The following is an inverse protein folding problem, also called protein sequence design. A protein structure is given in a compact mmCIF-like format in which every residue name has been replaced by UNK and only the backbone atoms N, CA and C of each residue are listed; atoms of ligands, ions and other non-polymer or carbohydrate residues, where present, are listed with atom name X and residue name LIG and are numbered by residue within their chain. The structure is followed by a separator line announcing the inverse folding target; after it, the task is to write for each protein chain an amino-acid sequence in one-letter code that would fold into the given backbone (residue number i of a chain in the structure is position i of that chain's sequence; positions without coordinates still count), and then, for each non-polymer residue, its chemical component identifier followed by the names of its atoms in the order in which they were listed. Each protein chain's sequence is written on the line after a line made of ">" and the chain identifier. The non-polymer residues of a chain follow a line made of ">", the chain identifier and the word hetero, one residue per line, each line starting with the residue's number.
data_IF_097543616661
#
_entry.id   IF_097543616661
#
_cell.length_a   1.000
_cell.length_b   1.000
_cell.length_c   1.000
_cell.angle_alpha   90.00
_cell.angle_beta   90.00
_cell.angle_gamma   90.00
#
_symmetry.space_group_name_H-M   'P 1'
#
loop_
_entity.id
_entity.type
_entity.pdbx_description
1 polymer ?
#
# COMPACT_ATOMS: atom_id res chain seq x y z
N UNK A 1 -1.83 27.92 -61.59
CA UNK A 1 -1.66 26.98 -62.22
C UNK A 1 -1.77 24.73 -61.68
N UNK A 2 -2.95 24.55 -61.55
CA UNK A 2 -3.51 23.71 -62.03
C UNK A 2 -2.78 22.14 -61.15
N UNK A 3 -3.05 21.01 -60.81
CA UNK A 3 -4.37 21.18 -60.49
C UNK A 3 -4.41 19.81 -59.70
N UNK A 4 -5.36 19.06 -58.94
CA UNK A 4 -6.00 18.11 -58.39
C UNK A 4 -6.51 17.27 -59.09
N UNK A 5 -6.30 15.53 -59.12
CA UNK A 5 -6.72 14.61 -59.60
C UNK A 5 -7.02 13.40 -58.54
N UNK A 6 -8.64 13.55 -57.94
CA UNK A 6 -9.30 12.06 -57.80
C UNK A 6 -9.23 10.95 -57.07
N UNK A 7 -10.20 10.90 -56.07
CA UNK A 7 -10.94 9.88 -55.23
C UNK A 7 -11.48 8.86 -56.29
N UNK A 8 -11.33 7.03 -56.37
CA UNK A 8 -12.00 5.73 -56.23
C UNK A 8 -12.54 5.16 -55.48
N UNK A 9 -13.70 5.40 -55.48
CA UNK A 9 -14.73 4.30 -54.02
C UNK A 9 -14.95 3.18 -54.25
N UNK A 10 -14.42 2.27 -53.10
CA UNK A 10 -15.03 1.11 -52.98
C UNK A 10 -15.33 -0.47 -53.76
N UNK A 11 -15.71 -1.54 -53.62
CA UNK A 11 -16.71 -1.95 -53.56
C UNK A 11 -16.54 -3.23 -52.27
N UNK A 12 -18.24 -3.02 -51.40
CA UNK A 12 -18.13 -3.92 -50.55
C UNK A 12 -18.44 -5.58 -51.00
N UNK A 13 -18.12 -6.64 -50.27
CA UNK A 13 -19.27 -7.52 -50.47
C UNK A 13 -18.91 -8.82 -49.44
N UNK A 14 -20.36 -8.53 -48.88
CA UNK A 14 -21.18 -9.20 -47.98
C UNK A 14 -21.22 -10.72 -48.69
N UNK A 15 -21.59 -12.19 -47.93
CA UNK A 15 -22.28 -13.39 -47.64
C UNK A 15 -21.31 -14.54 -47.02
N UNK A 16 -22.33 -14.94 -46.35
CA UNK A 16 -21.49 -16.12 -45.55
C UNK A 16 -22.47 -16.88 -44.46
N UNK A 17 -23.95 -16.68 -44.41
CA UNK A 17 -24.53 -17.01 -43.27
C UNK A 17 -25.58 -18.05 -44.25
N UNK A 18 -25.06 -19.60 -43.28
CA UNK A 18 -26.34 -20.65 -43.90
C UNK A 18 -27.07 -21.42 -42.66
N UNK A 19 -28.26 -21.59 -43.14
CA UNK A 19 -29.93 -21.58 -42.51
C UNK A 19 -29.86 -23.33 -41.65
N UNK A 20 -30.20 -23.45 -40.45
CA UNK A 20 -31.23 -23.78 -40.10
C UNK A 20 -32.07 -25.76 -40.67
N UNK A 21 -31.76 -26.33 -39.23
CA UNK A 21 -33.20 -27.68 -39.76
C UNK A 21 -32.87 -28.07 -37.93
N UNK A 22 -34.12 -27.80 -37.26
CA UNK A 22 -34.33 -28.40 -36.01
C UNK A 22 -35.20 -29.81 -36.52
N UNK A 23 -35.02 -30.19 -35.15
CA UNK A 23 -35.81 -31.67 -34.83
C UNK A 23 -35.46 -32.14 -33.13
N UNK A 24 -36.40 -31.71 -32.46
CA UNK A 24 -37.64 -32.25 -31.45
C UNK A 24 -37.41 -32.92 -30.44
N UNK A 25 -38.14 -32.79 -29.61
CA UNK A 25 -37.88 -33.28 -28.09
C UNK A 25 -37.81 -34.54 -27.83
N UNK A 26 -37.28 -34.69 -26.28
CA UNK A 26 -38.03 -36.20 -25.40
C UNK A 26 -36.67 -36.15 -24.40
N UNK A 27 -36.89 -36.23 -23.25
CA UNK A 27 -37.14 -36.76 -22.09
C UNK A 27 -36.23 -37.70 -21.71
N UNK A 28 -35.58 -37.88 -20.65
CA UNK A 28 -35.52 -39.04 -19.50
C UNK A 28 -34.00 -38.83 -18.88
N UNK A 29 -33.42 -38.37 -17.87
CA UNK A 29 -32.29 -38.30 -17.27
C UNK A 29 -32.46 -39.69 -16.60
N UNK A 30 -31.94 -40.68 -16.99
CA UNK A 30 -31.51 -42.12 -16.05
C UNK A 30 -30.54 -42.58 -16.00
N UNK A 31 -29.86 -42.95 -14.34
CA UNK A 31 -28.57 -43.64 -14.45
C UNK A 31 -27.69 -43.35 -14.88
N UNK A 32 -26.46 -42.92 -14.15
CA UNK A 32 -25.04 -43.10 -13.98
C UNK A 32 -24.95 -44.20 -12.95
N UNK A 33 -24.84 -45.37 -13.55
CA UNK A 33 -24.50 -46.43 -12.56
C UNK A 33 -22.68 -46.74 -12.59
N UNK A 34 -21.94 -46.18 -11.72
CA UNK A 34 -20.72 -46.66 -11.76
C UNK A 34 -20.04 -47.30 -10.67
N UNK A 35 -20.23 -49.16 -10.51
CA UNK A 35 -19.39 -49.37 -9.60
C UNK A 35 -18.71 -50.35 -10.19
N UNK A 36 -17.11 -49.95 -9.15
CA UNK A 36 -15.73 -50.46 -8.77
C UNK A 36 -15.49 -49.88 -7.44
N UNK A 37 -15.17 -50.47 -6.85
CA UNK A 37 -14.57 -51.02 -5.47
C UNK A 37 -13.00 -50.71 -5.19
N UNK A 38 -12.84 -50.03 -4.15
CA UNK A 38 -11.68 -50.70 -3.40
C UNK A 38 -11.79 -49.23 -1.67
N UNK A 39 -11.46 -49.51 -0.80
CA UNK A 39 -11.69 -49.11 0.22
C UNK A 39 -10.42 -48.07 0.69
N UNK A 40 -11.14 -47.56 1.76
CA UNK A 40 -10.41 -46.47 2.86
C UNK A 40 -10.56 -45.03 2.37
N UNK A 41 -11.92 -45.03 3.29
CA UNK A 41 -12.22 -43.31 3.41
C UNK A 41 -12.45 -43.32 5.32
N UNK A 42 -11.44 -42.65 5.97
CA UNK A 42 -12.48 -42.32 7.43
C UNK A 42 -13.15 -41.02 6.94
N UNK A 43 -13.89 -41.01 7.44
CA UNK A 43 -15.32 -39.90 7.02
C UNK A 43 -15.44 -39.23 8.68
N UNK A 44 -15.11 -38.06 8.82
CA UNK A 44 -15.51 -37.73 10.24
C UNK A 44 -17.39 -37.46 10.01
N UNK A 45 -18.16 -37.44 11.17
CA UNK A 45 -19.39 -37.21 11.31
C UNK A 45 -19.78 -35.93 10.59
N UNK A 46 -20.26 -35.34 9.81
CA UNK A 46 -20.95 -34.07 9.08
C UNK A 46 -21.91 -34.24 10.52
N UNK A 47 -22.00 -33.44 11.13
CA UNK A 47 -23.11 -32.41 12.42
C UNK A 47 -24.43 -32.36 11.56
N UNK A 48 -25.61 -32.63 11.87
CA UNK A 48 -26.88 -32.26 11.47
C UNK A 48 -27.13 -30.84 12.56
N UNK A 49 -27.18 -30.09 11.52
CA UNK A 49 -27.77 -28.73 11.91
C UNK A 49 -29.67 -29.24 12.44
N UNK A 50 -29.25 -28.82 13.70
CA UNK A 50 -31.01 -29.37 14.66
C UNK A 50 -31.68 -28.41 14.22
N UNK A 51 -32.61 -28.25 13.16
CA UNK A 51 -33.91 -27.28 13.11
C UNK A 51 -34.57 -26.37 14.14
N UNK A 52 -34.65 -25.22 14.49
CA UNK A 52 -35.03 -24.55 15.34
C UNK A 52 -36.73 -24.79 15.72
N UNK A 53 -36.99 -25.55 17.01
CA UNK A 53 -38.43 -25.42 17.40
C UNK A 53 -39.08 -23.79 17.89
N UNK A 54 -40.41 -23.65 18.10
CA UNK A 54 -40.95 -22.45 18.15
C UNK A 54 -40.79 -22.12 19.52
N UNK A 55 -40.44 -20.53 19.85
CA UNK A 55 -40.25 -20.00 20.48
C UNK A 55 -41.74 -19.79 21.48
N UNK A 56 -42.10 -19.88 22.62
CA UNK A 56 -42.78 -20.01 23.24
C UNK A 56 -42.88 -18.28 23.84
N UNK A 57 -43.79 -17.46 23.53
CA UNK A 57 -43.81 -15.89 24.06
C UNK A 57 -44.06 -15.94 25.65
N UNK A 58 -43.16 -15.78 26.30
CA UNK A 58 -43.46 -15.06 27.93
C UNK A 58 -43.17 -13.24 28.15
N UNK A 59 -44.39 -13.42 27.87
CA UNK A 59 -44.69 -11.62 28.23
C UNK A 59 -44.37 -11.22 29.81
N UNK A 60 -43.07 -10.73 29.95
CA UNK A 60 -42.56 -10.33 31.01
C UNK A 60 -42.34 -8.57 31.09
N UNK A 61 -43.90 -8.48 32.14
CA UNK A 61 -43.88 -6.73 32.39
C UNK A 61 -42.93 -6.20 32.69
N UNK A 62 -42.46 -5.59 31.79
CA UNK A 62 -41.31 -4.23 32.57
C UNK A 62 -41.99 -3.28 33.23
N UNK A 63 -41.49 -3.33 34.43
CA UNK A 63 -42.21 -1.85 35.24
C UNK A 63 -40.92 -1.11 34.97
N UNK A 64 -42.03 0.49 34.65
CA UNK A 64 -40.54 1.57 33.53
C UNK A 64 -40.34 2.39 35.11
N UNK A 65 -39.67 1.93 36.05
CA UNK A 65 -38.81 3.21 37.04
C UNK A 65 -37.90 3.82 36.29
N UNK A 66 -38.47 4.66 36.37
CA UNK A 66 -37.32 6.44 35.69
C UNK A 66 -36.39 6.38 36.98
N UNK A 67 -35.22 6.54 36.54
CA UNK A 67 -33.84 6.88 37.28
C UNK A 67 -33.87 8.28 37.25
N UNK A 68 -34.18 9.26 38.46
CA UNK A 68 -33.77 10.14 38.64
C UNK A 68 -31.92 10.51 38.56
N UNK A 69 -31.57 11.04 37.36
CA UNK A 69 -30.03 11.21 37.90
C UNK A 69 -29.88 12.42 38.43
N UNK A 70 -28.90 12.74 39.62
CA UNK A 70 -28.82 13.78 40.33
C UNK A 70 -27.15 13.72 39.90
N UNK A 71 -26.71 15.13 39.02
CA UNK A 71 -25.91 15.67 38.95
C UNK A 71 -24.80 16.12 40.07
N UNK A 72 -23.87 15.36 40.22
CA UNK A 72 -22.57 15.64 40.81
C UNK A 72 -21.75 16.52 40.16
N UNK A 73 -21.82 17.89 40.78
CA UNK A 73 -20.46 18.38 39.96
C UNK A 73 -19.24 18.23 40.67
N UNK A 74 -18.31 18.05 39.98
CA UNK A 74 -16.68 17.90 40.41
C UNK A 74 -16.48 18.78 40.28
N UNK A 75 -15.24 19.54 40.69
CA UNK A 75 -14.76 20.37 40.10
C UNK A 75 -13.54 20.31 38.96
N UNK A 76 -13.47 20.56 38.03
CA UNK A 76 -12.45 20.71 36.81
C UNK A 76 -11.25 21.07 37.13
N UNK A 77 -10.49 20.06 37.73
CA UNK A 77 -9.11 20.61 37.75
C UNK A 77 -8.94 20.83 36.31
N UNK A 78 -8.68 22.00 36.28
CA UNK A 78 -7.69 22.60 34.97
C UNK A 78 -6.24 21.74 34.93
N UNK A 79 -5.88 20.75 34.47
CA UNK A 79 -4.55 20.10 34.33
C UNK A 79 -4.39 20.89 32.84
N UNK A 80 -3.35 22.08 32.71
CA UNK A 80 -2.63 22.91 32.24
C UNK A 80 -1.97 21.76 31.40
N UNK A 81 -2.50 21.85 30.05
CA UNK A 81 -1.17 21.00 29.07
C UNK A 81 -0.34 22.17 28.74
N UNK A 82 0.73 22.01 29.55
CA UNK A 82 1.96 22.05 29.20
C UNK A 82 2.14 22.11 28.06
N UNK A 83 2.52 22.42 26.82
CA UNK A 83 2.66 22.65 25.49
C UNK A 83 4.36 22.74 25.32
N UNK A 84 4.91 21.17 25.16
CA UNK A 84 6.05 20.74 25.18
C UNK A 84 6.37 19.78 24.12
N UNK A 85 5.90 20.05 22.58
CA UNK A 85 6.46 18.96 21.57
C UNK A 85 6.58 20.85 20.49
N UNK A 86 7.49 21.72 20.72
CA UNK A 86 8.66 21.76 19.42
C UNK A 86 9.64 20.90 19.87
N UNK A 87 9.81 19.92 18.64
CA UNK A 87 11.15 19.11 18.32
C UNK A 87 11.58 20.01 17.31
N UNK A 88 12.56 20.83 17.92
CA UNK A 88 13.09 21.63 16.83
C UNK A 88 13.55 21.00 15.63
N UNK A 89 13.90 21.66 14.28
CA UNK A 89 14.36 21.39 13.21
C UNK A 89 15.72 21.07 13.31
N UNK A 90 16.53 21.30 14.69
CA UNK A 90 17.43 21.22 14.73
C UNK A 90 18.38 19.82 14.85
N UNK A 91 17.37 18.31 15.08
CA UNK A 91 17.59 17.03 15.41
C UNK A 91 18.00 16.18 13.68
N UNK A 92 18.04 16.97 13.17
CA UNK A 92 18.15 16.14 11.57
C UNK A 92 19.98 15.78 11.75
N UNK A 93 20.60 15.05 11.09
CA UNK A 93 22.16 14.73 11.49
C UNK A 93 22.56 14.70 9.72
N UNK A 94 22.06 14.24 8.86
CA UNK A 94 22.28 14.09 7.87
C UNK A 94 22.47 15.60 7.19
N UNK A 95 23.52 15.94 6.04
CA UNK A 95 24.02 17.02 5.35
C UNK A 95 24.19 16.59 4.06
N UNK A 96 24.44 17.19 3.10
CA UNK A 96 24.43 17.79 1.77
C UNK A 96 25.84 17.41 1.71
N UNK A 97 26.30 16.22 0.60
CA UNK A 97 27.89 15.58 1.52
C UNK A 97 28.60 14.81 1.99
N UNK A 98 26.93 14.22 2.86
CA UNK A 98 27.83 13.14 3.62
C UNK A 98 27.80 11.62 3.35
N UNK A 99 28.56 10.66 3.40
CA UNK A 99 27.98 9.27 3.08
C UNK A 99 26.57 9.06 4.03
N UNK A 100 26.03 7.86 2.80
CA UNK A 100 24.97 7.83 4.27
C UNK A 100 25.13 6.18 4.99
N UNK A 101 24.63 6.23 5.98
CA UNK A 101 24.83 5.17 7.24
C UNK A 101 25.04 3.80 6.01
N UNK A 102 25.73 2.65 6.83
CA UNK A 102 25.09 1.37 6.20
C UNK A 102 24.03 1.08 6.92
N UNK A 103 23.15 0.50 6.17
CA UNK A 103 21.46 -0.42 6.76
C UNK A 103 21.27 -1.06 5.51
N UNK A 104 20.12 -1.94 6.76
CA UNK A 104 19.84 -3.20 6.22
C UNK A 104 17.99 -3.04 6.14
N UNK A 105 17.42 -2.79 5.01
CA UNK A 105 15.83 -2.74 4.83
C UNK A 105 15.36 -3.87 4.39
N UNK A 106 14.23 -4.42 4.48
CA UNK A 106 13.26 -5.38 4.05
C UNK A 106 12.32 -5.34 3.73
N UNK A 107 11.96 -5.91 2.09
CA UNK A 107 11.03 -5.33 1.29
C UNK A 107 10.85 -7.35 0.39
N UNK A 108 9.47 -6.90 0.59
CA UNK A 108 8.73 -8.10 -0.85
C UNK A 108 9.03 -7.49 -2.65
N UNK A 109 9.85 -8.17 -3.30
CA UNK A 109 10.09 -7.62 -4.80
C UNK A 109 8.72 -7.93 -5.30
N UNK A 110 8.07 -7.12 -6.02
CA UNK A 110 6.76 -6.88 -6.84
C UNK A 110 6.77 -8.86 -7.88
N UNK A 111 6.30 -9.21 -7.54
CA UNK A 111 6.13 -10.69 -8.75
C UNK A 111 4.25 -10.70 -9.25
N UNK A 112 4.64 -10.53 -10.70
CA UNK A 112 3.12 -10.62 -10.81
C UNK A 112 2.15 -11.93 -10.39
N UNK A 113 2.71 -12.63 -9.82
CA UNK A 113 1.65 -13.88 -9.23
C UNK A 113 0.70 -12.96 -7.73
N UNK A 114 1.68 -12.21 -7.02
CA UNK A 114 1.65 -11.42 -5.65
C UNK A 114 0.25 -10.41 -6.02
N UNK A 115 -0.10 -10.36 -7.47
CA UNK A 115 -1.81 -9.90 -7.78
C UNK A 115 -2.75 -10.27 -6.89
N UNK A 116 -2.79 -12.02 -6.99
CA UNK A 116 -3.71 -12.93 -6.57
C UNK A 116 -3.77 -12.58 -4.76
N UNK A 117 -4.50 -11.91 -4.43
CA UNK A 117 -4.77 -11.89 -3.10
C UNK A 117 -4.89 -12.95 -1.83
N UNK A 118 -4.32 -14.47 -2.65
CA UNK A 118 -4.07 -15.57 -1.77
C UNK A 118 -2.51 -15.98 -2.19
N UNK A 119 -1.97 -14.93 -2.53
CA UNK A 119 -0.42 -15.21 -2.84
C UNK A 119 0.27 -14.79 -1.94
N UNK A 120 1.13 -14.94 -1.15
CA UNK A 120 2.37 -14.24 0.19
C UNK A 120 3.66 -14.44 -0.61
N UNK A 121 4.09 -12.85 -0.45
CA UNK A 121 5.55 -12.88 -1.00
C UNK A 121 6.27 -13.45 0.31
N UNK A 122 7.94 -13.46 -0.06
CA UNK A 122 9.11 -13.69 0.45
C UNK A 122 9.54 -12.61 1.13
N UNK A 123 10.04 -12.01 2.57
CA UNK A 123 10.84 -10.72 2.53
C UNK A 123 12.40 -11.24 2.07
N UNK A 124 12.56 -10.12 1.64
CA UNK A 124 14.40 -10.05 1.15
C UNK A 124 15.07 -8.96 1.90
N UNK A 125 16.45 -9.08 2.23
CA UNK A 125 16.96 -8.22 2.43
C UNK A 125 18.00 -7.33 1.40
N UNK A 126 17.24 -6.21 1.49
CA UNK A 126 18.71 -5.15 0.98
C UNK A 126 19.59 -4.31 1.66
N UNK A 127 20.78 -4.23 0.85
CA UNK A 127 21.52 -3.61 2.16
C UNK A 127 21.76 -2.43 1.50
N UNK A 128 22.53 -1.33 1.62
CA UNK A 128 22.81 0.64 1.29
C UNK A 128 23.73 -0.22 0.66
N UNK A 129 24.41 -0.94 0.32
CA UNK A 129 25.94 -1.02 -0.44
C UNK A 129 25.28 -1.73 -1.74
N UNK A 130 24.39 -1.81 -2.12
CA UNK A 130 23.34 -2.11 -3.45
C UNK A 130 23.48 -0.98 -4.16
N UNK A 131 23.50 0.17 -3.48
CA UNK A 131 23.41 1.64 -4.18
C UNK A 131 24.43 1.77 -5.30
N UNK A 132 26.24 0.84 -4.29
CA UNK A 132 27.06 1.83 -4.90
C UNK A 132 27.13 1.73 -6.53
N UNK A 133 27.55 3.25 -6.92
CA UNK A 133 27.36 3.24 -8.54
C UNK A 133 26.03 3.53 -8.62
N UNK A 134 25.00 3.97 -7.94
CA UNK A 134 23.81 4.31 -8.62
C UNK A 134 23.16 5.39 -8.18
N UNK A 135 22.45 5.97 -8.60
CA UNK A 135 21.54 7.52 -8.34
C UNK A 135 20.32 6.71 -7.88
N UNK A 136 20.38 6.79 -6.69
CA UNK A 136 18.90 6.62 -5.86
C UNK A 136 18.06 7.85 -5.50
N UNK A 137 17.00 8.33 -5.55
CA UNK A 137 15.41 8.94 -5.32
C UNK A 137 14.60 8.05 -3.79
N UNK A 138 15.47 8.39 -2.60
CA UNK A 138 14.82 7.64 -1.41
C UNK A 138 13.77 8.55 -0.95
N UNK A 139 12.30 7.95 -0.82
CA UNK A 139 11.55 8.85 -0.16
C UNK A 139 10.82 8.39 1.00
N UNK A 140 11.31 9.05 1.90
CA UNK A 140 10.22 8.81 3.34
C UNK A 140 8.84 8.97 4.05
N UNK A 141 8.40 8.17 4.32
CA UNK A 141 6.69 8.56 4.72
C UNK A 141 6.38 7.93 6.35
N UNK A 142 5.62 9.00 7.03
CA UNK A 142 5.53 8.50 8.52
C UNK A 142 4.47 7.19 8.92
N UNK A 143 3.67 6.58 7.42
CA UNK A 143 3.04 5.22 7.74
C UNK A 143 2.42 5.03 6.09
N UNK A 144 2.35 3.85 6.17
CA UNK A 144 1.96 3.26 4.82
C UNK A 144 -0.45 3.59 5.03
N UNK A 145 -1.10 3.85 4.23
CA UNK A 145 -2.18 3.93 4.01
C UNK A 145 -2.60 5.23 5.00
N UNK A 146 -1.71 6.07 5.15
CA UNK A 146 -1.83 7.49 6.12
C UNK A 146 -2.34 8.27 4.66
N UNK A 147 -3.12 9.71 5.17
CA UNK A 147 -4.11 10.02 4.02
C UNK A 147 -3.04 10.85 3.06
N UNK A 148 -2.44 11.67 3.78
CA UNK A 148 -1.03 12.27 2.69
C UNK A 148 0.03 11.39 2.14
N UNK A 149 0.37 10.99 2.88
CA UNK A 149 1.31 9.33 2.24
C UNK A 149 0.48 9.23 0.93
N UNK A 150 -0.39 8.44 1.34
CA UNK A 150 -1.25 8.06 0.10
C UNK A 150 -1.48 8.60 -0.98
N UNK A 151 -2.56 9.62 -0.55
CA UNK A 151 -2.87 10.30 -1.72
C UNK A 151 -2.08 11.46 -2.55
N UNK A 152 -1.10 11.89 -1.70
CA UNK A 152 -0.18 13.48 -2.48
C UNK A 152 0.57 13.05 -2.08
N UNK A 153 1.61 11.88 -2.05
CA UNK A 153 3.34 11.79 -1.83
C UNK A 153 3.68 11.14 -2.49
N UNK A 154 2.99 10.06 -2.52
CA UNK A 154 3.91 8.60 -3.35
C UNK A 154 3.16 8.25 -4.47
N UNK A 155 1.78 8.82 -5.20
CA UNK A 155 1.79 8.58 -6.44
C UNK A 155 2.10 9.55 -7.38
N UNK A 156 2.47 10.61 -7.21
CA UNK A 156 2.98 11.81 -8.27
C UNK A 156 4.92 11.20 -8.35
N UNK A 157 5.49 10.36 -7.49
CA UNK A 157 6.67 9.09 -7.91
C UNK A 157 6.35 7.99 -9.05
N UNK A 158 5.19 7.80 -9.23
CA UNK A 158 4.48 6.24 -10.20
C UNK A 158 4.65 7.69 -11.46
N UNK A 159 3.50 8.35 -11.43
CA UNK A 159 2.98 9.28 -12.77
C UNK A 159 4.85 9.68 -13.47
N UNK A 160 5.58 10.20 -12.32
CA UNK A 160 6.78 10.92 -12.93
C UNK A 160 8.05 10.20 -13.02
N UNK A 161 7.79 9.13 -12.51
CA UNK A 161 8.39 7.43 -12.87
C UNK A 161 9.52 7.40 -14.01
N UNK A 162 9.46 7.83 -15.27
CA UNK A 162 10.12 8.47 -16.44
C UNK A 162 10.80 9.26 -16.50
N UNK A 163 10.56 10.35 -15.85
CA UNK A 163 11.05 11.81 -16.02
C UNK A 163 12.03 11.22 -14.82
N UNK A 164 12.01 11.08 -14.08
CA UNK A 164 12.93 10.64 -13.15
C UNK A 164 14.27 9.47 -13.72
N UNK A 165 13.70 8.34 -14.54
CA UNK A 165 14.78 7.72 -15.38
C UNK A 165 15.39 8.29 -16.22
N UNK A 166 14.67 9.58 -16.59
CA UNK A 166 15.59 10.43 -18.31
C UNK A 166 16.66 11.34 -17.50
N UNK A 167 16.37 11.28 -15.75
CA UNK A 167 17.17 12.47 -14.95
C UNK A 167 18.27 11.48 -14.89
N UNK A 168 18.91 10.20 -15.23
CA UNK A 168 19.68 9.41 -14.66
C UNK A 168 19.28 8.71 -13.10
N UNK A 169 18.15 8.75 -12.67
CA UNK A 169 17.51 7.80 -11.53
C UNK A 169 17.52 6.48 -11.92
N UNK A 170 18.14 5.71 -10.67
CA UNK A 170 18.68 3.78 -11.11
C UNK A 170 17.41 3.26 -10.47
N UNK A 171 17.00 3.51 -9.25
CA UNK A 171 16.29 3.62 -8.01
C UNK A 171 15.11 4.43 -7.63
N UNK A 172 14.53 4.27 -7.11
CA UNK A 172 13.28 5.23 -6.60
C UNK A 172 12.58 4.31 -5.35
N UNK A 173 13.13 4.71 -4.25
CA UNK A 173 12.59 3.84 -2.92
C UNK A 173 11.54 4.31 -1.65
N UNK A 174 10.54 4.03 -1.22
CA UNK A 174 9.66 4.59 -0.46
C UNK A 174 10.26 3.68 0.86
N UNK A 175 10.56 4.59 1.75
CA UNK A 175 10.66 4.07 3.51
C UNK A 175 9.67 4.18 4.00
N UNK A 176 9.53 3.21 5.12
CA UNK A 176 8.48 3.53 6.21
C UNK A 176 8.95 2.70 7.41
N UNK A 177 8.29 2.98 8.39
CA UNK A 177 8.39 1.64 10.14
C UNK A 177 7.77 0.55 9.98
N UNK A 178 6.67 0.93 8.81
CA UNK A 178 6.19 -0.26 8.65
C UNK A 178 6.74 -1.95 8.25
N UNK A 179 5.98 -3.19 8.74
CA UNK A 179 6.94 -4.28 8.05
C UNK A 179 6.36 -4.39 6.97
N UNK A 180 7.49 -5.25 5.82
CA UNK A 180 8.02 -5.42 4.90
C UNK A 180 6.20 -6.23 4.32
N UNK A 181 5.53 -6.77 4.68
CA UNK A 181 4.39 -7.37 4.07
C UNK A 181 2.90 -6.17 3.72
N UNK A 182 3.02 -5.16 4.94
CA UNK A 182 2.27 -4.05 4.61
C UNK A 182 2.28 -3.32 3.61
N UNK A 183 3.86 -3.09 3.68
CA UNK A 183 4.36 -2.36 2.12
C UNK A 183 4.49 -2.42 1.26
N UNK A 184 4.51 -4.26 0.92
CA UNK A 184 3.91 -4.96 -0.17
C UNK A 184 2.85 -4.81 -0.82
N UNK A 185 1.52 -4.75 0.13
CA UNK A 185 0.13 -4.69 0.19
C UNK A 185 -0.38 -3.15 -0.24
N UNK A 186 0.71 -2.27 0.74
CA UNK A 186 0.48 -1.08 -0.21
C UNK A 186 0.89 -0.74 -0.87
N UNK A 187 2.07 -0.89 -1.83
CA UNK A 187 2.97 -0.95 -3.01
C UNK A 187 1.87 -1.45 -3.77
N UNK A 188 1.22 -2.42 -4.13
CA UNK A 188 0.64 -3.27 -5.24
C UNK A 188 -0.98 -2.46 -5.30
N UNK A 189 -1.45 -2.27 -3.81
CA UNK A 189 -2.20 -0.65 -3.96
C UNK A 189 -2.17 0.15 -4.49
N UNK A 190 -0.87 0.67 -4.49
CA UNK A 190 -0.85 1.61 -5.05
C UNK A 190 -0.12 1.64 -6.68
N UNK A 191 0.16 0.17 -7.28
CA UNK A 191 0.31 0.02 -8.29
C UNK A 191 1.89 0.19 -8.92
N UNK A 192 2.74 0.55 -7.67
CA UNK A 192 4.53 1.05 -8.33
C UNK A 192 4.77 -0.52 -8.89
N UNK A 193 4.43 -1.85 -8.61
CA UNK A 193 4.94 -2.86 -9.52
C UNK A 193 6.48 -2.61 -8.57
N UNK A 194 7.43 -3.18 -10.27
CA UNK A 194 8.46 -3.38 -10.32
C UNK A 194 9.19 -2.19 -10.28
N UNK A 195 8.40 -0.70 -10.41
CA UNK A 195 8.97 0.27 -10.27
C UNK A 195 9.48 1.16 -9.53
N UNK A 196 8.73 1.40 -8.27
CA UNK A 196 9.37 1.48 -6.99
C UNK A 196 9.46 0.24 -6.14
N UNK A 197 10.74 0.38 -5.45
CA UNK A 197 10.80 0.17 -4.42
C UNK A 197 9.67 0.08 -2.82
N UNK A 198 9.44 -0.66 -2.19
CA UNK A 198 8.56 -0.28 -1.01
C UNK A 198 9.67 -0.73 0.33
N UNK A 199 10.47 -0.51 0.78
CA UNK A 199 11.44 -0.56 1.37
C UNK A 199 10.53 -0.70 3.69
N UNK A 200 10.83 -1.59 4.15
CA UNK A 200 10.93 -1.43 5.35
C UNK A 200 11.86 -0.99 5.94
N UNK A 201 11.64 -0.29 6.84
CA UNK A 201 12.68 0.57 8.35
C UNK A 201 12.34 0.39 9.28
N UNK A 202 12.13 -1.11 9.96
CA UNK A 202 11.45 -1.48 11.00
C UNK A 202 12.38 -0.69 12.38
N UNK A 203 11.39 -0.05 13.30
CA UNK A 203 11.39 0.71 14.01
C UNK A 203 12.77 2.09 14.24
N UNK A 204 12.47 2.41 12.79
CA UNK A 204 12.64 3.77 11.68
C UNK A 204 14.37 3.44 11.94
N UNK A 205 14.88 2.62 11.96
CA UNK A 205 16.61 2.42 12.70
C UNK A 205 17.48 3.20 11.57
N UNK A 206 17.51 2.87 10.72
CA UNK A 206 18.22 3.99 9.97
C UNK A 206 18.24 5.09 9.96
N UNK A 207 16.97 5.21 9.78
CA UNK A 207 16.48 7.17 9.58
C UNK A 207 16.95 7.79 11.15
N UNK A 208 16.49 6.99 12.15
CA UNK A 208 17.43 7.46 13.28
C UNK A 208 18.64 7.46 13.35
N UNK A 209 19.45 6.58 12.49
CA UNK A 209 20.61 7.38 12.54
C UNK A 209 20.95 8.36 11.91
N UNK A 210 20.27 8.99 10.67
CA UNK A 210 20.53 9.99 10.21
C UNK A 210 19.10 11.25 10.89
N UNK A 211 19.32 11.15 12.33
CA UNK A 211 18.22 11.86 12.80
C UNK A 211 17.07 12.01 12.49
N UNK A 212 16.82 11.30 11.20
CA UNK A 212 15.17 11.08 10.78
C UNK A 212 14.26 10.79 11.21
N UNK A 213 13.98 9.55 12.67
CA UNK A 213 12.99 9.32 13.43
C UNK A 213 12.32 9.95 13.96
N UNK A 214 11.28 9.67 14.31
CA UNK A 214 10.12 10.73 15.15
C UNK A 214 8.94 9.75 15.85
N UNK A 215 8.68 10.13 17.11
CA UNK A 215 7.90 9.43 18.27
C UNK A 215 6.48 10.08 17.67
N UNK A 216 5.64 9.68 17.16
CA UNK A 216 4.28 9.38 16.79
C UNK A 216 3.42 8.56 18.47
N UNK A 217 4.12 8.26 19.61
CA UNK A 217 3.58 7.58 20.53
C UNK A 217 2.35 8.07 20.87
N UNK A 218 2.19 9.70 20.54
CA UNK A 218 1.16 10.50 21.34
C UNK A 218 -0.19 9.95 20.61
N UNK A 219 0.04 9.31 19.01
CA UNK A 219 -0.84 9.21 17.87
C UNK A 219 -1.50 7.64 18.11
N UNK A 220 -0.38 6.51 19.02
CA UNK A 220 -0.89 5.19 19.33
C UNK A 220 0.23 4.51 17.85
N UNK A 221 1.08 5.53 17.01
CA UNK A 221 1.88 4.84 16.13
C UNK A 221 3.03 4.76 16.14
N UNK A 222 3.95 4.46 17.11
CA UNK A 222 5.18 4.25 18.32
C UNK A 222 6.38 5.18 17.05
N UNK A 223 7.41 4.68 17.75
CA UNK A 223 8.51 4.99 16.38
C UNK A 223 8.22 5.22 15.16
N UNK A 224 8.13 6.10 14.14
CA UNK A 224 8.31 6.27 12.66
C UNK A 224 9.30 7.05 11.85
N UNK A 225 8.81 7.06 10.55
CA UNK A 225 9.71 7.61 10.11
C UNK A 225 9.56 9.35 9.93
N UNK A 226 10.05 10.48 10.13
CA UNK A 226 10.08 11.36 9.35
C UNK A 226 9.51 11.93 8.02
N UNK A 227 8.71 12.58 7.44
CA UNK A 227 8.69 12.65 6.13
C UNK A 227 9.70 13.66 5.28
N UNK A 228 10.47 12.68 4.83
CA UNK A 228 11.99 13.17 4.23
C UNK A 228 12.11 12.94 2.83
N UNK A 229 12.85 13.36 1.50
CA UNK A 229 13.64 12.67 0.73
C UNK A 229 15.22 13.09 0.61
N UNK A 230 15.70 12.11 0.21
CA UNK A 230 17.08 12.23 -0.20
C UNK A 230 17.25 11.86 -1.46
N UNK A 231 18.37 12.48 -2.07
CA UNK A 231 18.48 11.86 -3.33
C UNK A 231 20.45 11.54 -2.84
N UNK A 232 20.41 10.17 -3.55
CA UNK A 232 21.96 9.35 -3.14
C UNK A 232 22.48 9.33 -4.58
N UNK A 233 23.74 9.62 -4.29
CA UNK A 233 24.61 9.21 -5.61
C UNK A 233 26.12 8.52 -5.28
N UNK A 234 25.76 7.48 -5.38
CA UNK A 234 27.13 6.75 -5.12
C UNK A 234 27.71 6.79 -3.62
N UNK A 235 26.29 5.95 -3.13
CA UNK A 235 26.61 6.61 -1.61
C UNK A 235 26.76 7.64 -0.92
N UNK A 236 26.93 8.52 -1.74
CA UNK A 236 26.62 10.26 -0.93
C UNK A 236 25.52 10.81 -1.51
N UNK A 237 25.10 11.73 0.03
CA UNK A 237 23.70 12.46 -0.31
C UNK A 237 24.21 13.69 -0.80
N UNK A 238 23.21 13.78 -2.18
CA UNK A 238 23.40 15.07 -3.18
C UNK A 238 21.86 16.34 -2.84
N UNK A 239 21.40 15.70 -1.83
CA UNK A 239 20.06 16.18 -1.82
C UNK A 239 19.03 15.61 -0.41
N UNK A 240 18.77 16.74 0.46
CA UNK A 240 18.19 16.28 1.42
C UNK A 240 16.92 17.49 2.17
N UNK A 241 15.46 16.87 1.65
CA UNK A 241 14.72 17.26 1.61
C UNK A 241 13.36 17.23 3.12
N UNK A 242 13.51 17.48 4.14
CA UNK A 242 12.58 17.17 5.65
C UNK A 242 11.49 18.02 5.72
N UNK A 243 10.68 17.40 5.85
CA UNK A 243 9.51 18.55 6.09
C UNK A 243 9.54 18.99 7.03
N UNK A 244 9.28 20.65 7.09
CA UNK A 244 8.77 21.19 8.81
C UNK A 244 7.48 20.92 9.50
N UNK A 245 6.35 20.72 8.98
CA UNK A 245 5.17 20.71 8.88
C UNK A 245 4.62 19.75 8.46
N UNK A 246 3.22 19.39 8.32
CA UNK A 246 2.00 18.55 8.25
C UNK A 246 2.03 19.43 6.41
N UNK A 247 2.76 18.23 5.32
CA UNK A 247 2.40 18.86 4.38
C UNK A 247 3.45 17.71 3.47
N UNK A 248 3.64 18.32 1.66
CA UNK A 248 4.45 17.81 0.62
C UNK A 248 5.14 18.80 0.04
N UNK A 249 6.11 18.79 0.54
CA UNK A 249 6.74 20.37 -0.11
C UNK A 249 8.00 19.89 -0.58
N UNK A 250 9.07 20.03 0.19
CA UNK A 250 10.15 19.62 -0.04
C UNK A 250 11.11 18.30 -0.71
N UNK A 251 9.83 17.16 0.13
CA UNK A 251 10.19 15.61 -0.34
C UNK A 251 8.75 15.75 -1.13
N UNK A 252 8.44 16.20 -2.32
CA UNK A 252 7.55 15.89 -3.00
C UNK A 252 8.60 15.77 -4.27
N UNK A 253 7.83 15.14 -5.38
CA UNK A 253 8.22 14.64 -6.68
C UNK A 253 8.95 16.01 -7.13
N UNK A 254 8.32 16.93 -7.91
CA UNK A 254 8.27 18.03 -8.28
C UNK A 254 9.66 18.95 -7.66
N UNK A 255 9.61 19.11 -6.60
CA UNK A 255 11.15 19.50 -5.63
C UNK A 255 12.38 18.87 -5.62
N UNK A 256 12.03 17.55 -6.08
CA UNK A 256 13.15 16.52 -6.39
C UNK A 256 13.58 16.08 -7.60
N UNK A 257 12.84 16.64 -8.77
CA UNK A 257 12.90 16.68 -10.03
C UNK A 257 13.41 17.86 -10.60
N UNK A 258 13.66 19.51 -9.71
CA UNK A 258 14.23 20.13 -9.74
C UNK A 258 15.58 20.08 -8.95
N UNK A 259 15.77 19.61 -8.68
CA UNK A 259 16.55 19.42 -7.59
C UNK A 259 17.97 18.19 -8.20
N UNK A 260 17.65 17.54 -9.51
CA UNK A 260 18.38 16.07 -10.06
C UNK A 260 18.95 16.83 -11.69
#
# INVERSE_FOLDING_TARGET
>A
MYGAILAKRAPTKALGASRVLGLSRSSGASGCRLLTTFPGHMTAPCYKAASPGPAHAAATRYRTSTPTITARTSPASARTYASNATMSASDVKVKVGDTIPQGTFTYIPYTPELENHSACGIPVKLNTDEWKGKKVVLVSVPGAFTPTCHANHVPPFLEKYDEFKKKGVDVIAIVAANDAFVLSGWARFLGLKDKILALSDPNARWSAQLGLAQDLSALDFGTRTKRYALVIDDLQVKYVGVEPERGVTVSGADAILAAL
#
